data_IF_878837144501
#
_entry.id   IF_878837144501
#
_cell.length_a   1.000
_cell.length_b   1.000
_cell.length_c   1.000
_cell.angle_alpha   90.00
_cell.angle_beta   90.00
_cell.angle_gamma   90.00
#
_symmetry.space_group_name_H-M   'P 1'
#
loop_
_entity.id
_entity.type
_entity.pdbx_description
1 polymer ?
#
# COMPACT_ATOMS: atom_id res chain seq x y z
N UNK A 1 -4.33 -12.40 -26.63
CA UNK A 1 -4.46 -11.65 -25.46
C UNK A 1 -3.07 -10.75 -25.39
N UNK A 2 -3.12 -9.64 -25.55
CA UNK A 2 -1.99 -8.49 -25.10
C UNK A 2 -1.38 -8.33 -24.22
N UNK A 3 -0.16 -8.20 -24.06
CA UNK A 3 0.63 -8.05 -22.81
C UNK A 3 0.71 -7.41 -21.77
N UNK A 4 -0.42 -6.42 -21.70
CA UNK A 4 -1.29 -5.60 -20.83
C UNK A 4 -2.30 -6.29 -20.33
N UNK A 5 -3.02 -7.17 -20.96
CA UNK A 5 -3.91 -7.79 -20.53
C UNK A 5 -3.42 -9.35 -19.89
N UNK A 6 -1.98 -9.82 -20.34
CA UNK A 6 -1.45 -10.77 -18.97
C UNK A 6 -1.25 -9.80 -17.89
N UNK A 7 -0.01 -8.90 -18.34
CA UNK A 7 -0.25 -7.99 -16.96
C UNK A 7 -1.71 -7.56 -15.84
N UNK A 8 -2.55 -7.22 -16.74
CA UNK A 8 -3.49 -6.94 -15.74
C UNK A 8 -4.10 -8.39 -14.86
N UNK A 9 -4.00 -9.12 -15.76
CA UNK A 9 -4.11 -11.01 -15.15
C UNK A 9 -3.30 -11.09 -14.15
N UNK A 10 -1.98 -10.55 -13.98
CA UNK A 10 -1.05 -11.31 -13.35
C UNK A 10 -1.52 -10.22 -11.93
N UNK A 11 -1.68 -9.02 -12.06
CA UNK A 11 -1.87 -8.09 -11.06
C UNK A 11 -3.36 -8.76 -10.41
N UNK A 12 -4.24 -8.98 -11.25
CA UNK A 12 -5.40 -9.40 -10.39
C UNK A 12 -4.85 -10.51 -9.35
N UNK A 13 -4.41 -11.55 -9.91
CA UNK A 13 -4.28 -12.76 -8.87
C UNK A 13 -3.47 -12.67 -7.99
N UNK A 14 -2.48 -11.62 -7.97
CA UNK A 14 -2.00 -11.41 -6.94
C UNK A 14 -2.55 -10.33 -6.11
N UNK A 15 -3.75 -9.15 -6.51
CA UNK A 15 -4.54 -8.74 -5.55
C UNK A 15 -5.05 -9.40 -5.19
N UNK A 16 -5.96 -10.52 -5.45
CA UNK A 16 -6.84 -11.49 -4.80
C UNK A 16 -6.27 -12.36 -3.82
N UNK A 17 -4.96 -12.64 -3.99
CA UNK A 17 -4.03 -13.11 -2.87
C UNK A 17 -3.96 -12.45 -1.32
N UNK A 18 -3.42 -11.33 -1.69
CA UNK A 18 -3.44 -10.41 -1.15
C UNK A 18 -4.42 -10.42 0.22
N UNK A 19 -5.61 -9.90 -0.93
CA UNK A 19 -6.93 -9.74 -0.21
C UNK A 19 -7.60 -10.98 0.88
N UNK A 20 -6.93 -12.16 0.00
CA UNK A 20 -7.60 -13.30 0.87
C UNK A 20 -6.34 -13.28 2.40
N UNK A 21 -5.45 -13.53 2.11
CA UNK A 21 -4.37 -13.13 3.11
C UNK A 21 -4.77 -12.18 4.60
N UNK A 22 -5.23 -11.05 3.96
CA UNK A 22 -5.56 -9.72 4.80
C UNK A 22 -7.41 -10.10 5.84
N UNK A 23 -7.64 -11.14 4.88
CA UNK A 23 -8.97 -10.86 5.21
C UNK A 23 -10.39 -9.82 4.74
N UNK A 24 -9.76 -9.15 3.98
CA UNK A 24 -10.90 -8.31 3.05
C UNK A 24 -11.03 -8.81 1.84
N UNK A 25 -12.23 -7.89 0.80
CA UNK A 25 -12.67 -8.18 -0.14
C UNK A 25 -11.91 -7.85 -1.50
N UNK A 26 -11.92 -8.45 -2.41
CA UNK A 26 -10.60 -8.09 -3.45
C UNK A 26 -11.28 -7.37 -4.33
N UNK A 27 -10.33 -5.98 -4.73
CA UNK A 27 -10.67 -5.25 -5.66
C UNK A 27 -10.67 -5.81 -7.10
N UNK A 28 -11.33 -5.10 -8.15
CA UNK A 28 -11.12 -5.53 -10.00
C UNK A 28 -10.37 -4.29 -10.07
N UNK A 29 -8.85 -5.34 -10.90
CA UNK A 29 -8.08 -4.62 -11.57
C UNK A 29 -8.84 -3.95 -12.75
N UNK A 30 -8.79 -2.63 -13.35
CA UNK A 30 -8.71 -2.32 -14.82
C UNK A 30 -10.07 -1.43 -14.46
N UNK A 31 -11.01 -1.77 -13.33
CA UNK A 31 -12.29 -0.85 -13.60
C UNK A 31 -12.25 0.43 -12.83
N UNK A 32 -12.46 1.08 -13.64
CA UNK A 32 -12.17 2.73 -13.60
C UNK A 32 -13.91 3.14 -13.46
N UNK A 33 -13.40 3.43 -11.90
CA UNK A 33 -14.49 4.47 -11.40
C UNK A 33 -14.50 6.44 -10.79
N UNK A 34 -15.73 7.32 -10.85
CA UNK A 34 -15.28 8.54 -10.63
C UNK A 34 -15.27 8.46 -8.78
N UNK A 35 -15.11 7.73 -7.95
CA UNK A 35 -15.45 7.62 -6.95
C UNK A 35 -14.33 6.05 -6.37
N UNK A 36 -13.53 6.74 -4.80
CA UNK A 36 -12.58 5.40 -4.86
C UNK A 36 -11.52 5.18 -5.16
N UNK A 37 -11.15 3.62 -5.08
CA UNK A 37 -9.46 3.59 -5.39
C UNK A 37 -9.69 3.05 -6.79
N UNK A 38 -8.71 2.97 -7.81
CA UNK A 38 -9.28 2.73 -8.97
C UNK A 38 -7.23 1.66 -8.92
N UNK A 39 -7.25 0.88 -9.78
CA UNK A 39 -6.47 0.08 -9.81
C UNK A 39 -6.26 -0.40 -11.47
N UNK A 40 -5.52 -0.31 -11.79
CA UNK A 40 -5.03 -0.18 -13.91
C UNK A 40 -4.03 -0.46 -14.24
N UNK A 41 -3.54 -0.79 -15.14
CA UNK A 41 -2.43 -1.08 -16.08
C UNK A 41 -2.58 0.12 -17.63
N UNK A 42 -1.68 0.85 -17.60
CA UNK A 42 -2.04 2.08 -18.19
C UNK A 42 -1.08 1.00 -19.75
N UNK A 43 -1.32 1.81 -20.98
CA UNK A 43 -1.19 1.49 -22.21
C UNK A 43 0.60 1.49 -22.25
N UNK A 44 1.55 2.05 -21.58
CA UNK A 44 2.75 2.16 -21.01
C UNK A 44 3.23 0.89 -20.45
N UNK A 45 2.36 0.11 -19.94
CA UNK A 45 2.68 -0.82 -18.92
C UNK A 45 3.05 -0.83 -17.47
N UNK A 46 2.91 0.56 -17.69
CA UNK A 46 3.18 1.09 -16.15
C UNK A 46 1.38 0.66 -14.85
N UNK A 47 1.95 0.52 -13.68
CA UNK A 47 0.79 -0.20 -12.58
C UNK A 47 -0.12 1.47 -11.92
N UNK A 48 -0.97 1.56 -12.04
CA UNK A 48 -1.77 2.99 -11.42
C UNK A 48 -2.70 2.34 -10.23
N UNK A 49 -2.23 2.92 -9.26
CA UNK A 49 -2.70 3.20 -7.97
C UNK A 49 -3.03 4.64 -7.36
N UNK A 50 -5.04 4.59 -8.33
CA UNK A 50 -5.37 6.43 -8.48
C UNK A 50 -6.19 6.16 -7.29
N UNK A 51 -6.65 7.42 -6.52
CA UNK A 51 -7.81 7.64 -5.93
C UNK A 51 -8.52 8.77 -6.27
N UNK A 52 -9.97 8.69 -6.47
CA UNK A 52 -10.88 9.94 -6.99
C UNK A 52 -11.90 9.99 -5.64
N UNK A 53 -12.26 11.08 -5.80
CA UNK A 53 -14.00 11.37 -4.74
C UNK A 53 -14.26 12.62 -5.60
N UNK A 54 -15.84 11.91 -5.70
CA UNK A 54 -16.33 13.03 -6.76
C UNK A 54 -16.01 13.53 -7.85
N UNK A 55 -15.30 12.77 -8.70
CA UNK A 55 -14.90 12.63 -10.17
C UNK A 55 -13.64 13.50 -10.20
N UNK A 56 -13.24 13.95 -8.64
CA UNK A 56 -11.73 14.68 -8.60
C UNK A 56 -10.86 13.77 -8.16
N UNK A 57 -9.46 14.01 -8.86
CA UNK A 57 -8.49 13.18 -8.72
C UNK A 57 -7.98 13.66 -7.37
N UNK A 58 -7.45 12.61 -6.39
CA UNK A 58 -7.21 12.74 -5.00
C UNK A 58 -5.36 12.51 -5.14
N UNK A 59 -5.53 11.04 -5.54
CA UNK A 59 -3.93 11.02 -5.83
C UNK A 59 -3.73 9.84 -7.16
N UNK A 60 -2.71 9.78 -7.40
CA UNK A 60 -2.19 8.90 -8.51
C UNK A 60 -0.49 8.14 -8.52
N UNK A 61 -0.62 7.28 -7.79
CA UNK A 61 0.63 6.54 -7.67
C UNK A 61 1.22 5.56 -8.78
N UNK A 62 2.69 5.72 -9.43
CA UNK A 62 2.37 5.38 -10.79
C UNK A 62 3.55 4.26 -10.30
N UNK A 63 4.15 2.94 -10.35
CA UNK A 63 5.10 2.42 -10.19
C UNK A 63 5.11 1.22 -10.97
N UNK A 64 5.86 0.24 -10.46
CA UNK A 64 5.70 -1.68 -10.77
C UNK A 64 4.81 -2.50 -10.06
N UNK A 65 4.56 -3.86 -10.77
CA UNK A 65 3.58 -4.59 -9.86
C UNK A 65 3.97 -4.94 -8.53
N UNK A 66 5.14 -4.89 -8.07
CA UNK A 66 5.55 -4.94 -6.73
C UNK A 66 5.43 -3.43 -6.11
N UNK A 67 5.49 -2.51 -6.41
CA UNK A 67 5.00 -1.16 -5.82
C UNK A 67 3.92 -0.67 -5.68
N UNK A 68 3.03 -1.31 -6.16
CA UNK A 68 1.54 -1.26 -6.32
C UNK A 68 0.92 -2.00 -5.11
N UNK A 69 1.39 -3.35 -5.51
CA UNK A 69 0.80 -4.85 -4.05
C UNK A 69 1.25 -3.63 -2.94
N UNK A 70 2.75 -3.63 -2.92
CA UNK A 70 3.20 -2.50 -1.41
C UNK A 70 2.24 -2.22 -1.05
N UNK A 71 1.87 -0.75 -1.50
CA UNK A 71 0.52 0.13 -2.07
C UNK A 71 -0.63 -0.09 -0.99
N UNK A 72 -1.11 -1.32 -1.97
CA UNK A 72 -2.37 -1.90 -1.60
C UNK A 72 -2.42 -2.17 -0.27
N UNK A 73 -1.20 -3.37 0.13
CA UNK A 73 -1.35 -4.45 1.43
C UNK A 73 -0.64 -3.32 2.73
N UNK A 74 -0.10 -2.50 2.35
CA UNK A 74 0.20 -1.22 3.40
C UNK A 74 -0.99 -0.73 3.88
N UNK A 75 -1.70 0.32 2.63
CA UNK A 75 -3.04 1.17 3.15
C UNK A 75 -4.03 0.45 3.75
N UNK A 76 -4.41 -1.08 3.54
CA UNK A 76 -5.07 -2.30 3.98
C UNK A 76 -5.08 -2.35 5.74
N UNK A 77 -3.27 -2.61 5.60
CA UNK A 77 -2.70 -3.06 7.10
C UNK A 77 -2.76 -1.92 7.69
N UNK A 78 -2.49 -0.98 7.60
CA UNK A 78 -2.47 0.56 8.53
C UNK A 78 -4.41 1.30 8.89
N UNK A 79 -5.35 0.78 7.65
CA UNK A 79 -6.44 0.98 8.15
C UNK A 79 -6.87 -0.43 9.38
N UNK A 80 -6.77 -1.25 9.30
CA UNK A 80 -7.09 -2.08 10.17
C UNK A 80 -6.37 -2.04 11.22
N UNK A 81 -5.56 -1.65 11.40
CA UNK A 81 -4.46 -2.04 12.76
C UNK A 81 -5.04 -0.20 13.46
N UNK A 82 -5.17 1.19 13.02
CA UNK A 82 -5.71 1.79 13.42
C UNK A 82 -7.40 1.68 14.17
N UNK A 83 -8.25 0.76 13.66
CA UNK A 83 -9.43 0.29 14.24
C UNK A 83 -9.47 -0.61 15.36
N UNK A 84 -8.61 -1.21 15.56
CA UNK A 84 -8.22 -2.21 16.52
C UNK A 84 -7.05 -1.41 17.59
N UNK A 85 -6.31 -0.48 17.83
CA UNK A 85 -4.61 -0.61 18.51
C UNK A 85 -5.18 1.38 18.58
N UNK A 86 -5.43 2.29 19.58
CA UNK A 86 -5.27 3.29 20.03
C UNK A 86 -3.80 4.07 19.81
N UNK A 87 -2.93 3.11 20.47
CA UNK A 87 -1.36 3.88 20.67
C UNK A 87 -0.29 3.50 19.78
N UNK A 88 0.50 5.31 19.13
CA UNK A 88 0.60 4.85 18.15
C UNK A 88 1.75 3.98 17.68
N UNK A 89 2.92 4.15 19.18
CA UNK A 89 3.72 3.25 18.84
C UNK A 89 3.40 1.48 18.73
N UNK A 90 1.99 1.61 19.74
CA UNK A 90 1.63 -0.30 19.31
C UNK A 90 0.82 -0.64 17.74
N UNK A 91 0.65 0.71 16.82
CA UNK A 91 0.43 0.40 15.66
C UNK A 91 1.27 0.12 14.46
N UNK A 92 2.48 1.03 14.80
CA UNK A 92 3.59 1.25 13.99
C UNK A 92 3.94 -0.19 14.23
N UNK A 93 4.26 -1.08 15.32
CA UNK A 93 4.78 -2.28 15.93
C UNK A 93 4.01 -3.91 15.27
N UNK A 94 2.57 -3.18 15.39
CA UNK A 94 1.66 -4.18 14.56
C UNK A 94 1.73 -4.30 13.15
N UNK A 95 1.41 -3.31 12.78
CA UNK A 95 1.98 -2.65 11.19
C UNK A 95 3.12 -3.69 10.53
N UNK A 96 4.03 -3.32 11.34
CA UNK A 96 5.27 -3.96 10.94
C UNK A 96 5.45 -5.34 10.74
N UNK A 97 4.54 -6.19 12.01
CA UNK A 97 4.53 -7.45 12.04
C UNK A 97 3.84 -8.24 11.02
N UNK A 98 2.59 -7.60 10.95
CA UNK A 98 1.49 -8.01 9.70
C UNK A 98 2.55 -7.78 8.53
N UNK A 99 2.70 -7.09 8.46
CA UNK A 99 3.12 -6.47 6.89
C UNK A 99 4.57 -7.70 6.61
N UNK A 100 5.37 -8.00 7.82
CA UNK A 100 5.95 -8.95 7.65
C UNK A 100 5.99 -10.23 7.17
N UNK A 101 4.92 -10.59 7.32
CA UNK A 101 4.18 -12.02 7.32
C UNK A 101 3.92 -11.98 5.59
N UNK A 102 4.00 -11.11 5.01
CA UNK A 102 3.95 -10.57 3.45
C UNK A 102 4.81 -10.62 2.65
N UNK A 103 5.95 -9.50 3.20
CA UNK A 103 7.49 -9.47 2.99
C UNK A 103 7.85 -8.58 3.70
N UNK A 104 8.97 -8.88 4.10
CA UNK A 104 9.72 -8.23 4.92
C UNK A 104 10.71 -6.92 4.54
N UNK A 105 10.61 -7.23 3.21
CA UNK A 105 10.75 -5.89 2.37
C UNK A 105 9.87 -4.74 2.43
N UNK A 106 8.59 -4.91 2.05
CA UNK A 106 7.56 -3.87 2.08
C UNK A 106 7.41 -3.48 3.50
N UNK A 107 7.54 -4.36 4.77
CA UNK A 107 7.68 -4.18 6.25
C UNK A 107 8.26 -2.96 6.18
N UNK A 108 9.51 -3.15 5.96
CA UNK A 108 11.07 -2.02 6.21
C UNK A 108 10.97 -0.68 5.44
N UNK A 109 10.10 -0.97 4.22
CA UNK A 109 9.63 -0.15 3.25
C UNK A 109 8.46 1.04 3.85
N UNK A 110 7.59 0.14 4.77
CA UNK A 110 6.62 0.93 5.29
C UNK A 110 7.33 1.83 6.36
N UNK A 111 8.84 1.63 6.92
CA UNK A 111 8.52 2.34 8.48
C UNK A 111 9.70 3.30 7.75
N UNK A 112 10.49 2.71 6.72
CA UNK A 112 11.14 4.14 5.42
C UNK A 112 10.50 5.26 5.65
N UNK A 113 9.35 4.91 4.53
CA UNK A 113 8.18 5.66 3.99
C UNK A 113 7.80 6.87 5.26
N UNK A 114 7.49 5.89 6.48
CA UNK A 114 6.64 6.63 7.74
C UNK A 114 7.85 7.56 8.47
N UNK A 115 9.33 7.22 8.55
CA UNK A 115 10.38 7.47 8.81
C UNK A 115 10.28 9.17 7.74
N UNK A 116 10.39 9.32 6.41
CA UNK A 116 10.48 10.16 5.53
C UNK A 116 9.31 11.29 5.27
N UNK A 117 8.67 10.76 5.68
CA UNK A 117 6.94 11.13 5.98
C UNK A 117 7.11 12.42 7.01
N UNK A 118 7.45 11.94 8.40
CA UNK A 118 7.66 12.74 9.51
C UNK A 118 8.96 13.57 9.22
N UNK A 119 9.90 13.73 8.79
CA UNK A 119 10.90 14.41 8.46
C UNK A 119 9.80 16.01 7.50
N UNK A 120 9.31 15.16 6.58
CA UNK A 120 8.97 16.20 5.69
C UNK A 120 7.62 16.97 6.11
N UNK A 121 7.27 16.70 7.51
CA UNK A 121 6.05 17.33 7.47
C UNK A 121 6.23 18.42 8.62
N UNK A 122 7.52 17.68 9.34
CA UNK A 122 8.38 18.73 10.30
C UNK A 122 8.24 17.71 11.76
N UNK A 123 7.95 16.75 11.64
CA UNK A 123 7.98 15.85 12.84
C UNK A 123 9.06 15.01 13.16
N UNK A 124 10.69 14.99 13.17
CA UNK A 124 11.64 14.01 13.02
C UNK A 124 11.71 13.13 14.43
N UNK A 125 10.84 14.21 15.56
CA UNK A 125 10.76 13.32 17.29
C UNK A 125 9.69 11.95 16.55
N UNK A 126 9.09 12.06 15.99
CA UNK A 126 8.21 10.85 15.91
C UNK A 126 8.87 9.29 15.40
N UNK A 127 10.12 10.26 14.68
CA UNK A 127 10.56 8.75 13.89
C UNK A 127 10.85 7.61 15.76
N UNK A 128 11.22 8.19 16.21
CA UNK A 128 11.50 7.35 17.87
C UNK A 128 10.54 6.43 18.20
N UNK A 129 9.10 6.41 17.58
CA UNK A 129 8.07 5.78 17.62
C UNK A 129 8.17 4.53 16.69
N UNK A 130 8.93 4.22 15.67
CA UNK A 130 8.52 3.31 14.57
C UNK A 130 9.42 2.40 14.95
N UNK A 131 8.83 0.70 14.39
CA UNK A 131 9.81 0.08 14.80
C UNK A 131 11.83 -0.16 14.19
N UNK A 132 12.53 -0.32 15.33
CA UNK A 132 13.71 -0.83 15.04
C UNK A 132 13.38 -2.01 13.59
N UNK A 133 13.87 -1.24 12.49
CA UNK A 133 14.50 -2.11 11.36
C UNK A 133 15.74 -3.13 10.93
N UNK A 134 16.92 -3.08 11.87
CA UNK A 134 18.31 -2.62 11.62
C UNK A 134 18.97 -1.96 11.13
N UNK A 135 18.80 -1.17 10.79
CA UNK A 135 19.37 0.20 9.95
C UNK A 135 18.78 1.56 10.86
N UNK A 136 19.29 2.62 10.70
CA UNK A 136 19.15 4.23 10.86
C UNK A 136 17.85 4.94 10.21
N UNK A 137 17.13 5.33 10.70
CA UNK A 137 15.82 6.12 10.20
C UNK A 137 16.68 7.17 10.25
#
# INVERSE_FOLDING_TARGET
MTDLDDKSNALQIEIDRLSEGLGVRSMPVGLRTNDGLNIFVADDGSCHYAFYERGKLGFDRVGSIDDLLYWYCADIVTDEVAKRVGDRTERFKLEYEILSQFSTDWAKRNVRDTAAMFRKYGKPQDIALLPDIGEPL
#
